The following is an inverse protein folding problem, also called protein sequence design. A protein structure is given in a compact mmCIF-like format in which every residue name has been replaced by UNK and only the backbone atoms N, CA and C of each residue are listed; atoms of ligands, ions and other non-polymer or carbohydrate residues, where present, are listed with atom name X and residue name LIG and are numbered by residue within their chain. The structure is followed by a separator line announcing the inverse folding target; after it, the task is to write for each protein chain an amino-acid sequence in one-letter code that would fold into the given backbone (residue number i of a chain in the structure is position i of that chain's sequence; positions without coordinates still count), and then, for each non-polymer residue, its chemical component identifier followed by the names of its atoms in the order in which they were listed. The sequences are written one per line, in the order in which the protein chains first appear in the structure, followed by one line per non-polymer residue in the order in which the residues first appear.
data_IF_621721716719
#
_entry.id   IF_621721716719
#
_cell.length_a   1.000
_cell.length_b   1.000
_cell.length_c   1.000
_cell.angle_alpha   90.00
_cell.angle_beta   90.00
_cell.angle_gamma   90.00
#
_symmetry.space_group_name_H-M   'P 1'
#
loop_
_entity.id
_entity.type
_entity.pdbx_description
1 polymer ?
#
# COMPACT_ATOMS: atom_id res chain seq x y z
N UNK A 1 -33.79 -43.83 -16.59
CA UNK A 1 -32.42 -44.32 -16.46
C UNK A 1 -32.38 -42.53 -16.65
N UNK A 2 -32.15 -41.11 -16.17
CA UNK A 2 -31.89 -40.21 -16.09
C UNK A 2 -30.15 -40.10 -16.35
N UNK A 3 -29.94 -39.70 -17.51
CA UNK A 3 -28.45 -39.37 -17.38
C UNK A 3 -28.19 -38.03 -16.99
N UNK A 4 -27.21 -37.69 -15.82
CA UNK A 4 -26.47 -36.92 -15.27
C UNK A 4 -25.93 -35.39 -16.20
N UNK A 5 -26.38 -33.87 -16.28
CA UNK A 5 -25.81 -33.46 -16.83
C UNK A 5 -24.91 -32.59 -15.77
N UNK A 6 -23.57 -32.65 -16.53
CA UNK A 6 -22.52 -32.13 -15.55
C UNK A 6 -22.66 -30.24 -15.73
N UNK A 7 -23.01 -30.41 -14.85
CA UNK A 7 -23.18 -28.48 -14.12
C UNK A 7 -21.50 -28.13 -14.14
N UNK A 8 -20.78 -27.10 -15.08
CA UNK A 8 -19.57 -26.58 -15.33
C UNK A 8 -19.76 -25.61 -14.38
N UNK A 9 -18.98 -25.67 -13.42
CA UNK A 9 -18.81 -24.78 -11.91
C UNK A 9 -18.16 -23.66 -12.40
N UNK A 10 -19.62 -22.75 -12.00
CA UNK A 10 -19.29 -21.26 -12.15
C UNK A 10 -18.11 -20.66 -10.81
N UNK A 11 -16.83 -20.70 -10.72
CA UNK A 11 -16.13 -20.18 -9.97
C UNK A 11 -15.41 -19.22 -10.17
N UNK A 12 -16.06 -18.00 -10.14
CA UNK A 12 -15.12 -16.69 -10.35
C UNK A 12 -15.31 -15.70 -8.95
N UNK A 13 -14.29 -15.10 -8.08
CA UNK A 13 -14.18 -14.46 -6.95
C UNK A 13 -15.58 -13.48 -7.29
N UNK A 14 -16.56 -13.67 -6.27
CA UNK A 14 -17.17 -12.29 -6.56
C UNK A 14 -16.31 -10.74 -6.10
N UNK A 15 -16.24 -9.78 -7.08
CA UNK A 15 -15.34 -8.72 -6.30
C UNK A 15 -16.78 -7.83 -6.09
N UNK A 16 -16.01 -7.35 -4.96
CA UNK A 16 -16.61 -6.28 -4.00
C UNK A 16 -17.67 -5.15 -4.41
N UNK A 17 -19.00 -5.58 -4.45
CA UNK A 17 -20.17 -4.90 -5.34
C UNK A 17 -20.33 -3.29 -5.79
N UNK A 18 -19.18 -2.88 -5.49
CA UNK A 18 -19.51 -1.42 -5.35
C UNK A 18 -17.98 -0.11 -5.90
N UNK A 19 -17.42 -1.12 -6.83
CA UNK A 19 -16.14 -0.69 -7.54
C UNK A 19 -16.15 -0.63 -8.85
N UNK A 20 -17.10 0.36 -9.69
CA UNK A 20 -16.93 -0.41 -11.21
C UNK A 20 -15.08 0.29 -11.50
N UNK A 21 -15.21 -1.24 -12.17
CA UNK A 21 -13.34 -0.94 -12.98
C UNK A 21 -13.30 0.11 -14.07
N UNK A 22 -12.15 0.11 -13.96
CA UNK A 22 -11.74 2.19 -14.82
C UNK A 22 -10.68 1.55 -15.82
N UNK A 23 -11.11 1.83 -16.62
CA UNK A 23 -10.38 1.62 -18.59
C UNK A 23 -10.04 3.27 -18.45
N UNK A 24 -8.85 3.40 -18.97
CA UNK A 24 -8.20 4.93 -20.00
C UNK A 24 -8.38 4.52 -20.97
N UNK A 25 -8.50 4.97 -22.23
CA UNK A 25 -8.45 4.94 -23.73
C UNK A 25 -7.73 5.83 -23.96
N UNK A 26 -6.47 5.52 -24.81
CA UNK A 26 -5.29 6.73 -25.51
C UNK A 26 -5.65 6.54 -26.40
N UNK A 27 -5.62 7.50 -27.58
CA UNK A 27 -5.44 7.18 -29.12
C UNK A 27 -5.79 8.62 -29.57
N UNK A 28 -4.81 9.10 -30.52
CA UNK A 28 -4.77 10.48 -30.85
C UNK A 28 -6.28 10.89 -32.09
N UNK A 29 -6.54 9.53 -32.63
CA UNK A 29 -8.08 9.48 -33.05
C UNK A 29 -9.39 9.59 -32.22
N UNK A 30 -9.87 10.54 -32.42
CA UNK A 30 -11.02 10.79 -31.42
C UNK A 30 -12.48 9.35 -32.17
N UNK A 31 -12.49 9.16 -33.40
CA UNK A 31 -13.01 7.90 -34.00
C UNK A 31 -12.59 6.56 -33.39
N UNK A 32 -11.30 6.75 -33.16
CA UNK A 32 -10.75 5.04 -32.58
C UNK A 32 -11.07 5.06 -30.91
N UNK A 33 -11.12 6.31 -30.32
CA UNK A 33 -11.68 6.14 -28.98
C UNK A 33 -12.81 5.62 -28.90
N UNK A 34 -13.99 6.60 -30.05
CA UNK A 34 -15.58 5.90 -29.76
C UNK A 34 -15.55 4.81 -29.67
N UNK A 35 -14.82 3.88 -31.30
CA UNK A 35 -14.96 2.41 -31.56
C UNK A 35 -14.68 1.60 -29.75
N UNK A 36 -13.35 1.99 -29.18
CA UNK A 36 -13.33 1.35 -27.81
C UNK A 36 -14.06 1.59 -26.89
N UNK A 37 -14.73 3.10 -26.93
CA UNK A 37 -15.75 3.12 -25.90
C UNK A 37 -17.22 2.40 -25.82
N UNK A 38 -17.41 2.03 -26.92
CA UNK A 38 -18.68 1.23 -27.70
C UNK A 38 -18.37 -0.08 -27.17
N UNK A 39 -16.83 -0.65 -27.11
CA UNK A 39 -16.97 -2.07 -26.80
C UNK A 39 -16.99 -2.38 -25.56
N UNK A 40 -17.32 -1.07 -24.43
CA UNK A 40 -16.90 -1.01 -23.03
C UNK A 40 -18.07 -0.21 -22.29
N UNK A 41 -19.00 0.30 -22.97
CA UNK A 41 -19.97 0.99 -22.27
C UNK A 41 -20.78 -0.37 -21.96
N UNK A 42 -21.36 0.51 -20.73
CA UNK A 42 -22.04 -0.38 -19.28
C UNK A 42 -21.93 -1.65 -18.71
N UNK A 43 -19.74 -1.86 -18.87
CA UNK A 43 -19.37 -2.86 -18.50
C UNK A 43 -18.05 -2.32 -17.21
N UNK A 44 -17.33 -1.00 -17.85
CA UNK A 44 -16.53 -0.89 -17.15
C UNK A 44 -16.77 1.29 -17.44
N UNK A 45 -15.87 1.74 -15.97
CA UNK A 45 -15.96 3.15 -16.20
C UNK A 45 -15.26 3.58 -16.90
N UNK A 46 -15.03 4.15 -18.44
CA UNK A 46 -14.33 4.22 -18.88
C UNK A 46 -13.09 5.80 -19.26
N UNK A 47 -12.46 5.84 -19.57
CA UNK A 47 -11.47 7.14 -19.52
C UNK A 47 -11.16 7.24 -20.67
N UNK A 48 -10.58 8.59 -21.29
CA UNK A 48 -10.43 8.90 -22.59
C UNK A 48 -9.31 10.23 -22.55
N UNK A 49 -8.06 9.67 -23.04
CA UNK A 49 -7.33 10.85 -23.26
C UNK A 49 -6.76 10.69 -25.02
N UNK A 50 -6.44 11.77 -25.65
CA UNK A 50 -6.03 12.03 -26.61
C UNK A 50 -4.86 12.31 -27.49
N UNK A 51 -3.83 12.31 -25.94
CA UNK A 51 -2.59 12.32 -25.82
C UNK A 51 -1.88 12.34 -24.79
N UNK A 52 -0.69 11.64 -25.05
CA UNK A 52 0.24 10.93 -24.08
C UNK A 52 -0.01 11.57 -23.13
N UNK A 53 1.09 13.22 -22.74
CA UNK A 53 0.93 13.87 -21.90
C UNK A 53 -0.56 14.20 -21.13
N UNK A 54 -1.58 14.10 -21.64
CA UNK A 54 -2.99 13.71 -21.08
C UNK A 54 -3.36 12.31 -20.61
N UNK A 55 -2.61 11.37 -21.09
CA UNK A 55 -3.05 10.36 -20.47
C UNK A 55 -2.04 10.05 -18.97
N UNK A 56 -0.85 10.35 -19.19
CA UNK A 56 0.07 10.68 -18.07
C UNK A 56 -0.64 11.40 -16.62
N UNK A 57 -1.19 12.22 -16.94
CA UNK A 57 -1.73 13.14 -15.97
C UNK A 57 -2.79 12.53 -15.25
N UNK A 58 -4.21 12.10 -15.94
CA UNK A 58 -5.12 11.14 -15.83
C UNK A 58 -4.55 10.09 -14.82
N UNK A 59 -3.55 9.03 -15.10
CA UNK A 59 -2.79 8.28 -14.68
C UNK A 59 -2.55 8.58 -13.20
N UNK A 60 -1.66 9.86 -12.84
CA UNK A 60 -1.90 10.35 -11.26
C UNK A 60 -2.56 10.86 -10.93
N UNK A 61 -3.01 11.39 -11.31
CA UNK A 61 -4.82 11.95 -10.80
C UNK A 61 -5.72 10.72 -9.93
N UNK A 62 -6.02 10.14 -10.82
CA UNK A 62 -7.39 8.78 -11.25
C UNK A 62 -6.73 7.78 -11.52
N UNK A 63 -5.71 7.45 -10.89
CA UNK A 63 -5.23 5.55 -11.74
C UNK A 63 -6.48 4.85 -12.21
N UNK A 64 -6.06 3.87 -13.21
CA UNK A 64 -6.92 3.30 -14.02
C UNK A 64 -6.73 1.97 -13.35
N UNK A 65 -7.60 1.38 -13.30
CA UNK A 65 -7.26 -0.76 -13.84
C UNK A 65 -6.73 -1.10 -14.92
N UNK A 66 -6.79 -0.29 -15.86
CA UNK A 66 -6.31 -1.06 -17.23
C UNK A 66 -6.12 0.45 -18.44
N UNK A 67 -5.06 0.51 -19.13
CA UNK A 67 -4.59 1.25 -19.85
C UNK A 67 -4.48 0.65 -21.16
N UNK A 68 -5.79 1.06 -22.62
CA UNK A 68 -5.68 0.77 -24.07
C UNK A 68 -4.75 2.11 -24.32
N UNK A 69 -3.72 1.74 -24.95
CA UNK A 69 -2.77 2.61 -25.61
C UNK A 69 -2.57 2.52 -26.94
N UNK A 70 -2.93 3.34 -27.65
CA UNK A 70 -2.03 3.67 -29.23
C UNK A 70 -0.74 3.72 -29.10
N UNK A 71 -0.24 3.10 -30.14
CA UNK A 71 1.33 3.13 -30.40
C UNK A 71 2.04 4.20 -31.48
N UNK A 72 0.92 5.22 -32.34
CA UNK A 72 1.17 6.13 -32.82
C UNK A 72 0.49 7.30 -32.86
N UNK A 73 1.27 8.13 -31.73
CA UNK A 73 0.50 9.19 -31.41
C UNK A 73 1.36 10.28 -31.90
N UNK A 74 1.07 12.02 -32.09
CA UNK A 74 1.55 13.47 -31.87
C UNK A 74 2.19 13.38 -30.76
N UNK A 75 2.99 14.03 -30.84
CA UNK A 75 4.10 14.68 -29.99
C UNK A 75 4.70 13.88 -28.56
N UNK A 76 4.12 12.63 -28.82
CA UNK A 76 4.65 11.29 -27.91
C UNK A 76 3.87 10.35 -27.69
N UNK A 77 4.54 9.57 -28.44
CA UNK A 77 4.12 8.24 -28.55
C UNK A 77 3.55 7.24 -27.72
N UNK A 78 3.21 6.15 -27.92
CA UNK A 78 2.71 5.68 -26.77
C UNK A 78 3.63 4.75 -26.03
N UNK A 79 4.92 4.31 -26.40
CA UNK A 79 5.70 3.38 -26.58
C UNK A 79 6.57 4.57 -25.18
N UNK A 80 7.31 5.35 -25.41
CA UNK A 80 6.99 6.79 -24.46
C UNK A 80 6.17 6.60 -23.14
N UNK A 81 4.69 7.06 -23.41
CA UNK A 81 3.91 7.09 -22.60
C UNK A 81 4.03 5.73 -21.43
N UNK A 82 4.39 4.68 -22.08
CA UNK A 82 4.15 3.37 -21.26
C UNK A 82 5.59 3.39 -20.54
N UNK A 83 6.49 3.41 -20.98
CA UNK A 83 7.96 3.62 -20.07
C UNK A 83 7.86 4.69 -18.93
N UNK A 84 7.12 6.02 -19.12
CA UNK A 84 7.13 6.57 -17.90
C UNK A 84 6.35 6.02 -16.84
N UNK A 85 5.36 5.27 -17.21
CA UNK A 85 4.13 5.06 -16.21
C UNK A 85 4.71 3.38 -15.50
N UNK A 86 5.50 2.86 -16.43
CA UNK A 86 6.33 1.82 -15.76
C UNK A 86 8.13 2.50 -14.90
N UNK A 87 7.89 3.77 -14.86
CA UNK A 87 9.08 4.27 -14.31
C UNK A 87 8.67 4.71 -12.85
N UNK A 88 7.18 4.83 -12.50
CA UNK A 88 6.91 5.25 -11.60
C UNK A 88 5.81 4.72 -10.09
N UNK A 89 6.36 4.35 -9.34
CA UNK A 89 6.37 3.21 -8.24
C UNK A 89 4.56 3.39 -8.26
N UNK A 90 3.98 4.69 -8.22
CA UNK A 90 2.66 4.41 -8.11
C UNK A 90 1.65 3.81 -9.49
N UNK A 91 2.00 3.82 -10.40
CA UNK A 91 1.65 3.39 -11.97
C UNK A 91 2.17 2.22 -12.40
N UNK A 92 3.55 1.55 -12.23
CA UNK A 92 4.26 0.65 -12.66
C UNK A 92 3.07 -0.44 -13.01
N UNK A 93 2.20 -0.92 -12.13
CA UNK A 93 1.59 -2.07 -11.84
C UNK A 93 0.08 -1.58 -12.40
N UNK A 94 0.24 -0.62 -13.31
CA UNK A 94 -1.20 -0.45 -14.20
C UNK A 94 -0.97 -1.30 -15.27
N UNK A 95 -1.38 -1.91 -16.27
CA UNK A 95 -0.99 -2.96 -17.08
C UNK A 95 -1.74 -1.82 -18.29
N UNK A 96 -0.60 -2.12 -19.70
CA UNK A 96 -0.67 -1.29 -20.48
C UNK A 96 -1.01 -2.24 -21.45
N UNK A 97 -2.14 -2.91 -22.40
CA UNK A 97 -2.29 -3.18 -23.92
C UNK A 97 -2.63 -2.29 -24.57
N UNK A 98 -1.39 -2.35 -25.83
CA UNK A 98 -1.40 -1.76 -26.79
C UNK A 98 -2.49 -1.85 -27.60
N UNK A 99 -2.73 -0.72 -28.44
CA UNK A 99 -3.32 -1.18 -29.93
C UNK A 99 -2.46 -0.16 -31.05
N UNK A 100 -2.20 -1.52 -32.25
CA UNK A 100 -1.08 -1.40 -32.67
C UNK A 100 -1.70 -1.26 -34.76
N UNK A 101 -1.23 -0.53 -35.32
CA UNK A 101 -1.49 -0.59 -37.04
C UNK A 101 -0.98 -1.47 -37.67
N UNK A 102 0.58 -1.63 -37.49
CA UNK A 102 1.71 -2.33 -37.92
C UNK A 102 1.17 -4.45 -37.48
N UNK A 103 1.75 -5.16 -38.24
CA UNK A 103 1.82 -6.64 -38.11
C UNK A 103 3.44 -7.31 -38.62
N UNK A 104 4.28 -5.84 -37.90
CA UNK A 104 5.46 -6.85 -38.32
C UNK A 104 6.09 -7.00 -36.59
N UNK A 105 6.67 -7.80 -36.79
CA UNK A 105 7.36 -8.29 -35.34
C UNK A 105 8.00 -7.38 -34.81
N UNK A 106 8.97 -6.56 -34.99
CA UNK A 106 9.72 -5.57 -34.90
C UNK A 106 8.75 -4.69 -33.81
N UNK A 107 7.56 -4.26 -34.38
CA UNK A 107 6.75 -3.29 -33.53
C UNK A 107 6.10 -3.70 -32.04
N UNK A 108 5.51 -5.52 -32.07
CA UNK A 108 5.46 -5.93 -31.19
C UNK A 108 6.65 -6.28 -30.19
N UNK A 109 7.65 -6.71 -30.81
CA UNK A 109 9.01 -6.48 -29.56
C UNK A 109 9.05 -5.23 -29.18
N UNK A 110 8.73 -4.15 -29.38
CA UNK A 110 9.15 -2.73 -29.03
C UNK A 110 7.60 -2.20 -28.23
N UNK A 111 6.28 -2.78 -28.29
CA UNK A 111 5.22 -2.73 -26.97
C UNK A 111 6.07 -3.79 -25.89
N UNK A 112 6.00 -5.03 -26.63
CA UNK A 112 7.21 -5.94 -24.95
C UNK A 112 7.91 -4.89 -24.30
N UNK A 113 9.10 -4.67 -24.98
CA UNK A 113 10.36 -3.55 -24.37
C UNK A 113 9.63 -2.87 -23.58
N UNK A 114 8.33 -1.86 -24.01
CA UNK A 114 8.47 -0.82 -23.69
C UNK A 114 7.36 -1.09 -22.35
N UNK A 115 7.48 -2.36 -21.60
CA UNK A 115 6.37 -2.66 -20.38
C UNK A 115 5.10 -3.73 -20.50
N UNK A 116 4.31 -3.05 -22.13
CA UNK A 116 3.34 -3.56 -22.54
C UNK A 116 3.00 -5.15 -21.47
N UNK A 117 1.93 -5.27 -21.67
CA UNK A 117 1.56 -6.31 -21.06
C UNK A 117 0.46 -7.62 -22.20
N UNK A 118 0.22 -6.58 -23.31
CA UNK A 118 -0.39 -7.19 -24.51
C UNK A 118 -0.42 -6.12 -25.27
N UNK A 119 -0.56 -6.46 -26.61
CA UNK A 119 -1.17 -5.68 -27.94
C UNK A 119 -2.44 -6.56 -28.91
N UNK A 120 -3.07 -5.38 -29.22
CA UNK A 120 -3.96 -5.57 -30.04
C UNK A 120 -3.51 -4.69 -31.41
N UNK A 121 -3.98 -5.60 -32.58
CA UNK A 121 -3.87 -5.20 -34.23
C UNK A 121 -5.08 -4.48 -34.53
N UNK A 122 -5.29 -3.31 -35.49
CA UNK A 122 -6.14 -2.63 -35.75
C UNK A 122 -6.63 -3.32 -36.94
N UNK A 123 -7.60 -3.33 -37.77
CA UNK A 123 -8.10 -3.02 -36.82
C UNK A 123 -9.21 -3.39 -35.78
N UNK A 124 -9.51 -3.30 -34.82
CA UNK A 124 -9.91 -3.97 -33.68
C UNK A 124 -11.01 -4.70 -33.63
N UNK A 125 -11.11 -6.22 -33.75
CA UNK A 125 -11.91 -6.77 -33.42
C UNK A 125 -12.60 -6.96 -31.55
N UNK A 126 -13.63 -6.28 -32.05
CA UNK A 126 -13.99 -6.01 -30.29
C UNK A 126 -14.01 -6.97 -29.40
N UNK A 127 -14.52 -8.79 -29.87
CA UNK A 127 -14.82 -10.01 -29.15
C UNK A 127 -13.28 -10.29 -28.60
N UNK A 128 -12.74 -9.92 -29.19
CA UNK A 128 -11.15 -10.19 -29.00
C UNK A 128 -10.27 -9.23 -27.97
N UNK A 129 -10.36 -7.64 -28.15
CA UNK A 129 -10.31 -6.93 -27.42
C UNK A 129 -11.05 -6.84 -26.07
N UNK A 130 -12.20 -7.10 -25.94
CA UNK A 130 -12.94 -7.36 -24.69
C UNK A 130 -12.39 -8.74 -23.84
N UNK A 131 -11.97 -9.76 -24.68
CA UNK A 131 -11.43 -10.96 -24.11
C UNK A 131 -10.02 -10.63 -23.33
N UNK A 132 -9.34 -10.11 -23.96
CA UNK A 132 -7.75 -9.35 -23.48
C UNK A 132 -7.77 -8.70 -22.78
N UNK A 133 -8.43 -7.31 -22.41
CA UNK A 133 -9.21 -6.44 -21.36
C UNK A 133 -9.74 -7.71 -20.14
N UNK A 134 -10.23 -7.95 -20.18
CA UNK A 134 -11.13 -9.02 -18.96
C UNK A 134 -9.92 -10.36 -18.32
N UNK A 135 -9.09 -10.41 -19.22
CA UNK A 135 -8.16 -11.63 -18.64
C UNK A 135 -7.33 -10.71 -17.89
N UNK A 136 -6.61 -9.48 -18.67
CA UNK A 136 -5.57 -8.91 -17.81
C UNK A 136 -6.17 -7.92 -17.04
N UNK A 137 -7.35 -7.86 -16.43
CA UNK A 137 -7.93 -6.91 -15.57
C UNK A 137 -8.20 -8.04 -14.32
N UNK A 138 -8.22 -9.74 -14.70
CA UNK A 138 -8.31 -10.37 -13.55
C UNK A 138 -7.23 -10.96 -13.31
N UNK A 139 -6.15 -10.84 -14.08
CA UNK A 139 -4.65 -11.25 -13.45
C UNK A 139 -4.47 -9.78 -12.44
N UNK A 140 -4.55 -8.81 -12.70
CA UNK A 140 -3.99 -7.64 -11.78
C UNK A 140 -5.41 -8.00 -11.01
N UNK A 141 -6.51 -7.74 -10.37
CA UNK A 141 -7.36 -8.15 -9.47
C UNK A 141 -6.70 -9.44 -8.50
N UNK A 142 -6.22 -10.30 -8.98
CA UNK A 142 -5.99 -11.60 -8.89
C UNK A 142 -4.82 -11.20 -7.66
N UNK A 143 -3.00 -10.10 -8.10
CA UNK A 143 -2.45 -9.88 -8.07
C UNK A 143 -2.64 -8.82 -6.75
N UNK A 144 -3.47 -8.01 -7.11
CA UNK A 144 -3.95 -6.84 -5.96
C UNK A 144 -4.28 -7.64 -4.37
N UNK A 145 -4.71 -8.98 -4.95
CA UNK A 145 -6.05 -9.77 -3.73
C UNK A 145 -4.24 -10.24 -2.90
N UNK A 146 -3.98 -10.78 -3.93
CA UNK A 146 -2.79 -11.83 -3.34
C UNK A 146 -1.40 -10.50 -2.21
N UNK A 147 -1.56 -9.61 -2.89
CA UNK A 147 -0.11 -8.46 -2.69
C UNK A 147 -1.55 -8.16 -1.17
N UNK A 148 -2.36 -7.77 -1.26
CA UNK A 148 -3.03 -7.47 0.05
C UNK A 148 -3.36 -8.53 1.28
N UNK A 149 -3.76 -10.06 0.73
CA UNK A 149 -2.87 -10.72 1.94
C UNK A 149 -1.82 -11.18 2.21
N UNK A 150 -0.78 -10.54 1.26
CA UNK A 150 0.61 -10.86 1.54
C UNK A 150 1.21 -10.11 2.44
N UNK A 151 0.64 -8.55 2.84
CA UNK A 151 0.88 -7.12 3.51
C UNK A 151 -0.22 -6.15 3.91
N UNK A 152 -1.22 -6.75 4.24
CA UNK A 152 -2.11 -6.30 4.83
C UNK A 152 -2.82 -7.08 5.92
N UNK A 153 -2.96 -6.38 6.69
CA UNK A 153 -3.50 -6.88 8.28
C UNK A 153 -5.37 -7.47 7.93
N UNK A 154 -5.35 -8.72 8.14
CA UNK A 154 -6.95 -9.21 7.62
C UNK A 154 -7.95 -8.20 8.58
N UNK A 155 -7.41 -8.12 9.72
CA UNK A 155 -8.61 -7.39 10.90
C UNK A 155 -8.53 -5.97 10.82
N UNK A 156 -7.48 -5.50 11.03
CA UNK A 156 -7.05 -3.62 10.75
C UNK A 156 -7.09 -2.63 9.99
N UNK A 157 -6.77 -3.84 8.35
CA UNK A 157 -6.47 -3.07 7.26
C UNK A 157 -5.29 -1.88 6.78
N UNK A 158 -4.48 -2.29 7.90
CA UNK A 158 -3.23 -1.51 8.03
C UNK A 158 -2.04 -2.77 7.51
N UNK A 159 -0.87 -2.21 7.54
CA UNK A 159 -0.11 -3.17 7.13
C UNK A 159 0.25 -4.19 8.32
N UNK A 160 0.81 -5.60 7.70
CA UNK A 160 1.30 -6.54 8.61
C UNK A 160 2.25 -6.54 9.19
N UNK A 161 2.81 -7.41 9.90
CA UNK A 161 3.88 -7.72 10.35
C UNK A 161 5.24 -8.45 9.43
N UNK A 162 4.73 -8.46 8.17
CA UNK A 162 5.86 -9.19 7.05
C UNK A 162 5.63 -8.14 6.11
N UNK A 163 4.94 -7.09 5.93
CA UNK A 163 5.29 -5.64 5.26
C UNK A 163 6.24 -4.62 6.09
N UNK A 164 6.20 -4.96 7.22
CA UNK A 164 7.08 -4.29 8.46
C UNK A 164 8.55 -5.04 7.87
N UNK A 165 8.75 -6.35 8.32
CA UNK A 165 9.66 -6.84 8.44
C UNK A 165 10.19 -6.44 6.86
N UNK A 166 10.10 -6.29 6.16
CA UNK A 166 10.17 -5.83 4.34
C UNK A 166 10.86 -4.79 4.23
N UNK A 167 9.86 -3.65 4.90
CA UNK A 167 10.41 -2.60 4.87
C UNK A 167 11.33 -1.84 5.32
N UNK A 168 11.59 -2.36 6.74
CA UNK A 168 12.66 -1.73 7.76
C UNK A 168 13.90 -1.98 7.54
N UNK A 169 14.38 -3.20 7.00
CA UNK A 169 15.92 -3.18 6.26
C UNK A 169 16.16 -1.98 5.09
N UNK A 170 14.67 -1.94 4.39
CA UNK A 170 15.02 -0.56 3.08
C UNK A 170 15.28 0.56 3.89
N UNK A 171 14.48 1.09 4.34
CA UNK A 171 14.50 2.07 4.87
C UNK A 171 15.47 2.51 5.65
N UNK A 172 15.95 1.72 6.48
CA UNK A 172 17.28 1.73 7.34
C UNK A 172 18.33 1.70 6.45
N UNK A 173 18.82 1.17 5.14
CA UNK A 173 19.42 1.43 4.09
C UNK A 173 19.78 2.78 3.66
N UNK A 174 18.50 3.05 3.25
CA UNK A 174 18.04 4.43 2.80
C UNK A 174 18.60 5.24 3.67
N UNK A 175 17.98 5.12 4.70
CA UNK A 175 18.61 6.46 5.83
C UNK A 175 20.00 6.66 5.60
N UNK A 176 20.91 5.47 6.12
CA UNK A 176 22.07 4.99 6.18
C UNK A 176 22.81 6.43 5.09
N UNK A 177 22.52 5.39 3.49
CA UNK A 177 22.94 6.04 2.73
C UNK A 177 22.95 7.52 2.49
N UNK A 178 21.69 8.45 2.90
CA UNK A 178 21.72 9.65 2.92
C UNK A 178 21.74 10.61 3.43
N UNK A 179 22.19 9.72 5.19
CA UNK A 179 22.82 10.52 6.23
C UNK A 179 20.92 11.64 6.98
N UNK A 180 20.22 10.46 7.15
CA UNK A 180 18.91 10.96 6.96
C UNK A 180 18.38 10.14 8.68
N UNK A 181 18.00 10.75 9.34
CA UNK A 181 17.15 10.16 10.46
C UNK A 181 15.87 9.58 10.36
N UNK A 182 15.84 8.25 10.60
CA UNK A 182 14.57 7.19 11.35
C UNK A 182 14.46 7.11 12.73
N UNK A 183 12.78 7.21 12.65
CA UNK A 183 12.63 7.21 13.48
C UNK A 183 11.48 5.16 13.81
N UNK A 184 11.60 4.99 14.89
CA UNK A 184 10.63 3.29 15.06
C UNK A 184 9.95 3.62 16.40
N UNK A 185 8.89 2.92 16.38
CA UNK A 185 7.33 3.63 17.38
C UNK A 185 7.41 1.77 17.53
N UNK A 186 7.24 1.21 18.73
CA UNK A 186 6.44 0.35 18.86
C UNK A 186 5.37 0.33 20.36
N UNK A 187 4.23 -0.24 19.88
CA UNK A 187 3.22 0.61 20.66
C UNK A 187 2.45 -0.58 20.75
N UNK A 188 2.03 -0.82 22.63
CA UNK A 188 1.33 -1.76 22.89
C UNK A 188 0.18 -1.14 23.65
N UNK A 189 -1.61 -1.73 23.33
CA UNK A 189 -2.77 -1.29 24.08
C UNK A 189 -2.68 -1.88 25.49
N UNK A 190 -2.86 -0.92 26.24
CA UNK A 190 -3.00 -1.09 27.73
C UNK A 190 -3.66 -2.41 28.46
N UNK A 191 -3.50 -3.39 29.19
CA UNK A 191 -4.16 -4.26 29.85
C UNK A 191 -5.48 -5.05 28.68
N UNK A 192 -4.88 -5.17 27.33
CA UNK A 192 -5.99 -5.39 26.50
C UNK A 192 -6.37 -6.87 26.57
N UNK A 193 -5.74 -7.83 26.97
CA UNK A 193 -6.34 -9.30 27.69
C UNK A 193 -7.30 -8.93 28.81
N UNK A 194 -7.13 -8.23 29.68
CA UNK A 194 -8.42 -7.37 30.70
C UNK A 194 -9.52 -7.44 30.06
N UNK A 195 -9.45 -6.41 29.37
CA UNK A 195 -10.13 -5.88 28.30
C UNK A 195 -11.10 -6.96 27.36
N UNK A 196 -10.32 -7.89 26.74
CA UNK A 196 -11.22 -8.98 26.35
C UNK A 196 -11.70 -10.14 27.02
N UNK A 197 -11.13 -10.26 28.11
CA UNK A 197 -11.80 -11.34 28.94
C UNK A 197 -13.25 -10.58 29.79
N UNK A 198 -13.45 -9.03 29.48
CA UNK A 198 -14.46 -8.75 29.75
C UNK A 198 -15.42 -8.33 29.43
N UNK A 199 -15.01 -7.56 27.80
CA UNK A 199 -15.96 -7.16 26.88
C UNK A 199 -16.15 -8.28 25.38
N UNK A 200 -14.86 -9.41 25.67
CA UNK A 200 -14.93 -10.33 24.79
C UNK A 200 -14.46 -9.82 23.38
N UNK A 201 -13.94 -11.16 22.89
CA UNK A 201 -13.25 -10.88 21.95
C UNK A 201 -13.78 -9.97 20.65
N UNK A 202 -15.04 -10.02 20.71
CA UNK A 202 -15.77 -8.98 19.43
C UNK A 202 -15.54 -7.69 19.19
N UNK A 203 -15.38 -7.36 20.69
CA UNK A 203 -15.93 -6.16 21.23
C UNK A 203 -14.43 -5.35 21.25
N UNK A 204 -13.05 -6.61 21.38
CA UNK A 204 -11.64 -6.55 21.38
C UNK A 204 -11.54 -6.38 19.86
N UNK A 205 -11.59 -7.05 18.80
CA UNK A 205 -11.71 -7.02 17.44
C UNK A 205 -12.08 -5.76 17.19
N UNK A 206 -13.16 -4.56 17.58
CA UNK A 206 -13.78 -3.60 17.40
C UNK A 206 -13.07 -2.27 17.79
N UNK A 207 -12.24 -2.86 18.84
CA UNK A 207 -11.14 -2.10 19.44
C UNK A 207 -9.91 -1.84 18.84
N UNK A 208 -9.40 -2.70 18.21
CA UNK A 208 -8.43 -3.15 17.50
C UNK A 208 -8.21 -2.74 16.28
N UNK A 209 -9.49 -2.37 15.36
CA UNK A 209 -9.93 -1.86 14.70
C UNK A 209 -9.63 0.05 14.95
N UNK A 210 -10.45 0.32 15.83
CA UNK A 210 -10.41 1.67 15.50
C UNK A 210 -9.51 2.16 16.25
N UNK A 211 -8.73 1.41 17.00
CA UNK A 211 -6.69 2.04 17.03
C UNK A 211 -6.67 2.30 16.02
N UNK A 212 -6.17 0.88 15.19
CA UNK A 212 -5.61 0.76 13.58
C UNK A 212 -5.83 2.50 13.31
N UNK A 213 -7.32 2.43 13.01
CA UNK A 213 -7.55 3.42 12.43
C UNK A 213 -7.21 4.93 12.92
N UNK A 214 -7.03 5.54 14.12
CA UNK A 214 -6.34 6.24 14.72
C UNK A 214 -5.21 6.71 14.30
N UNK A 215 -4.28 5.80 14.35
CA UNK A 215 -3.02 5.54 13.91
C UNK A 215 -2.64 5.98 13.28
N UNK A 216 -3.38 5.28 12.39
CA UNK A 216 -3.07 5.46 10.27
C UNK A 216 -3.46 7.17 9.95
N UNK A 217 -4.76 7.21 10.72
CA UNK A 217 -5.03 8.89 10.43
C UNK A 217 -4.07 9.86 11.23
N UNK A 218 -3.20 9.38 12.33
CA UNK A 218 -2.07 10.48 13.14
C UNK A 218 -0.87 10.29 11.77
N UNK A 219 -0.56 9.14 11.18
CA UNK A 219 0.66 9.36 10.63
C UNK A 219 0.34 10.29 8.97
N UNK A 220 0.48 11.12 8.83
CA UNK A 220 -0.39 12.03 7.36
C UNK A 220 0.70 11.75 6.25
N UNK A 221 2.17 11.45 6.55
CA UNK A 221 3.43 11.46 5.73
C UNK A 221 3.03 10.74 4.81
N UNK A 222 3.36 10.45 3.19
CA UNK A 222 3.49 9.28 2.32
C UNK A 222 4.42 8.55 2.65
N UNK A 223 5.50 8.61 3.82
CA UNK A 223 6.68 7.90 3.82
C UNK A 223 6.59 7.30 4.81
N UNK A 224 5.49 7.26 6.18
CA UNK A 224 5.51 6.83 7.24
C UNK A 224 4.27 5.26 7.20
N UNK A 225 4.86 4.17 8.18
CA UNK A 225 4.26 3.11 7.81
C UNK A 225 3.58 3.08 9.28
N UNK A 226 2.82 2.70 9.18
CA UNK A 226 1.90 1.85 10.46
C UNK A 226 1.59 0.42 10.51
N UNK A 227 1.53 -0.78 11.24
CA UNK A 227 1.89 -2.03 11.05
C UNK A 227 1.03 -2.26 11.57
N UNK A 228 0.29 -3.84 11.61
CA UNK A 228 0.09 -4.04 12.96
C UNK A 228 0.94 -5.61 13.42
N UNK A 229 2.38 -5.52 14.90
CA UNK A 229 3.09 -6.33 14.66
C UNK A 229 3.00 -7.68 15.32
N UNK A 230 1.88 -7.44 16.24
CA UNK A 230 1.15 -8.70 16.74
C UNK A 230 0.18 -8.49 17.63
N UNK A 231 -0.84 -9.59 17.37
CA UNK A 231 -1.82 -9.38 18.73
C UNK A 231 -2.50 -8.00 18.83
N UNK A 232 -1.86 -7.65 20.09
CA UNK A 232 -2.29 -6.40 20.80
C UNK A 232 -1.46 -5.07 20.08
N UNK A 233 -0.20 -5.14 19.76
CA UNK A 233 0.78 -4.26 19.54
C UNK A 233 0.71 -4.28 18.13
N UNK A 234 1.16 -2.65 17.42
CA UNK A 234 1.42 -1.76 16.62
C UNK A 234 2.71 -1.65 16.27
N UNK A 235 3.54 -0.79 15.19
CA UNK A 235 5.21 -0.12 14.81
C UNK A 235 4.69 0.39 13.70
N UNK A 236 5.35 1.66 14.05
CA UNK A 236 5.48 2.82 13.39
C UNK A 236 6.91 2.66 12.46
N UNK A 237 6.87 3.23 10.99
CA UNK A 237 8.57 3.45 10.70
C UNK A 237 8.42 4.85 10.58
N UNK A 238 9.09 5.54 10.72
CA UNK A 238 9.27 7.30 10.66
C UNK A 238 10.50 7.74 9.45
N UNK A 239 10.35 7.59 8.31
CA UNK A 239 11.58 8.17 7.71
C UNK A 239 11.89 9.65 7.85
N UNK A 240 12.84 10.05 7.51
CA UNK A 240 13.73 11.58 7.86
C UNK A 240 12.77 12.37 8.76
N UNK A 241 13.12 11.29 10.07
CA UNK A 241 12.25 11.74 11.65
C UNK A 241 13.28 11.50 12.83
N UNK A 242 13.71 12.94 13.14
CA UNK A 242 14.66 12.77 13.56
C UNK A 242 13.97 12.58 15.29
N UNK A 243 14.25 12.16 16.87
CA UNK A 243 13.78 12.15 17.86
C UNK A 243 12.89 12.75 18.49
N UNK A 244 13.45 13.92 18.48
CA UNK A 244 12.03 14.61 18.99
C UNK A 244 10.95 14.90 17.82
N UNK A 245 11.12 14.66 16.61
CA UNK A 245 9.74 14.63 15.71
C UNK A 245 9.09 13.36 15.60
N UNK A 246 10.01 12.48 16.41
CA UNK A 246 9.27 10.98 16.47
C UNK A 246 8.64 11.12 17.88
N UNK A 247 9.19 11.22 18.82
CA UNK A 247 8.55 11.41 20.38
C UNK A 247 7.51 12.33 20.39
N UNK A 248 7.35 13.82 19.37
CA UNK A 248 5.46 14.33 19.44
C UNK A 248 4.90 13.58 18.43
N UNK A 249 5.87 12.45 17.91
CA UNK A 249 4.50 12.00 16.87
C UNK A 249 3.93 10.66 17.90
N UNK A 250 5.04 10.06 18.66
CA UNK A 250 4.60 8.95 19.44
C UNK A 250 3.60 9.87 20.76
N UNK A 251 3.95 10.89 21.05
CA UNK A 251 2.62 11.35 22.20
C UNK A 251 1.76 11.93 21.46
N UNK A 252 1.21 11.98 20.20
CA UNK A 252 -0.12 12.55 19.67
C UNK A 252 -0.54 10.96 19.04
N UNK A 253 -0.15 10.12 18.60
CA UNK A 253 -0.56 8.60 18.60
C UNK A 253 -0.97 8.32 20.03
N UNK A 254 -0.46 8.25 21.30
CA UNK A 254 -1.26 7.92 22.25
C UNK A 254 -2.08 8.71 22.71
N UNK A 255 -2.54 10.16 22.56
CA UNK A 255 -3.18 10.83 22.80
C UNK A 255 -4.46 11.09 21.91
N UNK A 256 -4.43 10.57 20.59
CA UNK A 256 -5.59 9.99 19.46
C UNK A 256 -6.11 8.66 19.98
N UNK A 257 -5.48 7.47 20.28
CA UNK A 257 -5.87 6.51 20.90
C UNK A 257 -6.89 6.73 22.42
N UNK A 258 -6.29 7.64 22.76
CA UNK A 258 -7.02 8.19 24.36
C UNK A 258 -8.40 9.12 23.97
N UNK A 259 -8.22 9.91 22.50
CA UNK A 259 -9.44 10.41 22.21
C UNK A 259 -10.70 9.80 21.55
N UNK A 260 -10.75 8.56 21.63
CA UNK A 260 -11.71 7.26 21.04
C UNK A 260 -12.33 7.13 21.78
N UNK A 261 -12.16 7.48 23.14
CA UNK A 261 -12.86 7.39 24.69
C UNK A 261 -13.57 5.73 24.58
N UNK A 262 -12.52 4.42 23.85
CA UNK A 262 -13.20 3.41 23.82
C UNK A 262 -13.35 3.16 25.63
N UNK A 263 -14.12 2.33 26.15
CA UNK A 263 -14.45 2.36 27.44
C UNK A 263 -13.36 0.88 28.41
N UNK A 264 -12.96 1.29 29.29
CA UNK A 264 -11.64 0.15 29.59
C UNK A 264 -11.92 0.26 31.42
N UNK A 265 -13.02 -0.32 31.84
CA UNK A 265 -13.07 -0.46 33.39
C UNK A 265 -12.38 -1.54 34.08
N UNK A 266 -11.39 -2.18 33.80
CA UNK A 266 -10.83 -3.40 34.19
C UNK A 266 -9.46 -2.87 34.11
N UNK A 267 -8.87 -1.82 33.70
CA UNK A 267 -7.39 -0.93 33.91
C UNK A 267 -7.50 -0.08 35.10
N UNK A 268 -6.11 -0.54 35.56
CA UNK A 268 -5.30 0.15 36.43
C UNK A 268 -5.06 1.55 36.11
N UNK A 269 -4.96 1.87 34.65
CA UNK A 269 -4.53 3.46 34.71
C UNK A 269 -5.13 4.39 33.74
N UNK A 270 -6.05 3.73 33.52
CA UNK A 270 -7.29 5.03 32.57
C UNK A 270 -8.38 4.35 32.46
N UNK A 271 -9.52 5.31 32.59
CA UNK A 271 -11.25 4.97 32.35
C UNK A 271 -11.30 4.53 31.10
N UNK A 272 -10.31 4.40 30.03
CA UNK A 272 -10.41 4.32 28.48
C UNK A 272 -8.99 3.68 28.22
N UNK A 273 -9.40 3.43 27.01
CA UNK A 273 -8.38 2.21 26.37
C UNK A 273 -6.98 3.34 26.25
N UNK A 274 -5.91 2.97 26.58
CA UNK A 274 -4.75 3.73 26.23
C UNK A 274 -3.50 3.23 25.63
N UNK A 275 -2.75 3.25 25.18
CA UNK A 275 -1.53 2.56 24.37
C UNK A 275 0.08 2.71 25.19
N UNK A 276 0.86 2.16 25.40
CA UNK A 276 1.82 2.41 25.85
C UNK A 276 3.03 2.36 24.53
N UNK A 277 3.98 3.25 24.68
CA UNK A 277 4.79 3.29 22.98
C UNK A 277 6.53 3.44 23.80
N UNK A 278 7.62 2.78 22.88
CA UNK A 278 8.75 2.36 22.91
C UNK A 278 9.17 3.39 21.70
N UNK A 279 10.06 4.51 21.53
CA UNK A 279 10.65 5.04 20.40
C UNK A 279 12.26 5.28 20.48
N UNK A 280 12.61 4.90 19.09
CA UNK A 280 14.11 4.60 18.58
C UNK A 280 14.35 5.72 17.47
N UNK A 281 14.75 7.04 17.58
CA UNK A 281 15.24 8.18 16.61
C UNK A 281 16.61 8.60 16.41
N UNK A 282 16.98 8.18 15.06
CA UNK A 282 18.44 9.15 14.99
C UNK A 282 18.62 8.91 13.72
N UNK A 283 19.93 9.15 13.61
CA UNK A 283 20.64 8.29 12.09
C UNK A 283 21.18 7.12 12.18
N UNK A 284 20.77 6.49 11.43
CA UNK A 284 21.37 4.74 11.48
C UNK A 284 22.90 4.57 11.54
N UNK A 285 23.29 4.35 12.00
CA UNK A 285 24.72 3.84 12.28
C UNK A 285 25.21 2.98 11.45
N UNK A 286 26.41 2.82 10.63
CA UNK A 286 26.59 1.65 9.61
C UNK A 286 26.60 0.78 9.80
N UNK A 287 26.51 0.06 10.91
CA UNK A 287 26.30 -1.42 11.51
C UNK A 287 24.84 -1.68 12.09
N UNK A 288 24.16 -0.64 11.74
CA UNK A 288 22.54 -0.65 12.31
C UNK A 288 21.36 -1.83 11.67
N UNK A 289 21.63 -2.95 12.50
CA UNK A 289 20.45 -4.02 11.90
C UNK A 289 18.97 -3.68 12.31
N UNK A 290 17.93 -4.19 11.76
CA UNK A 290 16.50 -4.09 11.81
C UNK A 290 16.02 -4.51 13.35
N UNK A 291 17.40 -5.60 14.15
CA UNK A 291 16.40 -6.47 14.80
C UNK A 291 17.17 -5.68 16.35
N UNK A 292 18.54 -5.19 16.23
CA UNK A 292 19.04 -4.14 17.32
C UNK A 292 17.93 -3.21 17.45
N UNK A 293 17.37 -2.05 16.63
CA UNK A 293 16.34 -1.17 16.66
C UNK A 293 15.00 -1.97 17.17
N UNK A 294 15.06 -3.15 16.69
CA UNK A 294 13.29 -3.14 17.22
C UNK A 294 13.62 -3.95 18.91
N UNK A 295 14.98 -4.18 19.53
CA UNK A 295 15.54 -4.67 20.28
C UNK A 295 15.15 -3.28 21.50
N UNK A 296 15.69 -2.59 21.03
CA UNK A 296 15.76 -1.03 21.79
C UNK A 296 14.40 -0.66 22.26
N UNK A 297 13.74 -0.32 21.05
CA UNK A 297 12.16 -0.33 21.10
C UNK A 297 11.15 -1.00 22.08
N UNK A 298 11.35 -2.64 22.14
CA UNK A 298 11.12 -3.18 23.11
C UNK A 298 11.34 -2.82 24.67
N UNK A 299 12.74 -2.83 24.87
CA UNK A 299 13.02 -2.27 26.15
C UNK A 299 12.59 -1.16 26.43
N UNK A 300 12.32 0.05 25.68
CA UNK A 300 11.83 1.48 26.11
C UNK A 300 10.10 1.29 26.21
N UNK A 301 9.53 0.13 25.37
CA UNK A 301 8.05 0.23 25.57
C UNK A 301 8.00 -0.58 27.11
N UNK A 302 8.65 -1.56 27.36
CA UNK A 302 8.54 -2.43 28.91
C UNK A 302 9.15 -1.33 29.86
N UNK A 303 10.07 -0.26 29.63
CA UNK A 303 9.71 0.87 30.74
C UNK A 303 8.85 1.45 30.70
N UNK A 304 7.75 2.08 29.47
CA UNK A 304 6.85 2.77 29.76
C UNK A 304 5.87 2.10 30.40
N UNK A 305 5.68 0.73 30.07
CA UNK A 305 4.63 -0.90 30.73
C UNK A 305 4.67 -0.21 32.55
N UNK A 306 6.06 -0.48 32.61
CA UNK A 306 6.70 -0.22 34.54
C UNK A 306 6.60 0.41 35.26
N UNK A 307 6.54 2.07 34.31
CA UNK A 307 6.12 3.22 35.08
C UNK A 307 4.65 3.60 35.20
N UNK A 308 3.57 2.87 34.82
CA UNK A 308 2.42 3.21 34.93
C UNK A 308 1.83 3.00 33.61
N UNK A 309 2.40 2.75 32.29
CA UNK A 309 1.75 2.84 31.38
C UNK A 309 1.16 4.08 31.10
N UNK A 310 0.39 4.19 29.41
CA UNK A 310 0.16 5.62 28.94
C UNK A 310 0.82 6.33 28.60
N UNK A 311 2.04 5.68 28.52
CA UNK A 311 3.08 7.26 27.85
C UNK A 311 4.06 6.65 26.71
N UNK A 312 4.74 7.26 26.12
CA UNK A 312 5.80 6.82 25.56
C UNK A 312 7.65 7.31 26.15
N UNK A 313 8.10 6.19 26.02
CA UNK A 313 9.52 6.48 26.14
C UNK A 313 10.46 6.68 24.38
N UNK A 314 11.58 7.41 24.65
CA UNK A 314 12.55 7.81 23.61
C UNK A 314 13.93 7.98 24.14
N UNK A 315 14.29 7.26 23.08
CA UNK A 315 16.12 7.26 23.01
C UNK A 315 16.50 7.63 21.83
N UNK A 316 18.32 8.22 21.80
CA UNK A 316 18.34 8.35 20.36
C UNK A 316 19.06 7.07 20.10
N UNK A 317 19.07 7.06 18.71
CA UNK A 317 19.84 5.67 17.99
C UNK A 317 21.01 6.46 18.36
N UNK A 318 22.18 5.94 19.13
CA UNK A 318 23.74 6.20 19.49
C UNK A 318 24.48 6.16 18.30
N UNK A 319 25.22 7.23 17.95
CA UNK A 319 26.15 6.86 17.31
C UNK A 319 27.43 6.07 17.67
N UNK A 320 27.64 5.01 16.94
CA UNK A 320 28.86 4.60 17.54
C UNK A 320 30.08 5.05 17.26
N UNK A 321 30.96 5.51 18.19
CA UNK A 321 32.07 6.15 18.19
C UNK A 321 32.41 7.25 17.22
N UNK A 322 32.76 8.57 17.74
CA UNK A 322 33.65 9.12 16.12
C UNK A 322 34.81 8.39 16.13
N UNK A 323 35.20 7.90 15.34
CA UNK A 323 36.91 8.02 15.14
C UNK A 323 37.20 8.95 14.74
N UNK A 324 37.48 9.43 16.40
CA UNK A 324 38.98 10.95 16.18
C UNK A 324 39.71 9.91 15.23
N UNK A 325 40.39 10.56 13.77
CA UNK A 325 41.40 10.11 12.85
C UNK A 325 42.24 11.23 13.55
N UNK A 326 43.23 10.53 14.41
CA UNK A 326 44.36 12.12 14.62
C UNK A 326 45.48 12.04 13.55
#
# INVERSE_FOLDING_TARGET
MPTTTLNALAVGPELSADRSLRLLVVDDQTANIQAVYQVFTGSYTVFMANSGPAALALCHENPPDLVLLDVVMPQMDGLEVCRRLKASERTSNIPVIFVTGGNSTSEEDACWEAGGVDFVSKPINPLTLRNRVRAHLTLKLQSDVLRSLAFVDGLTGIANRRQFDEQLPVEIGRCKRMSLPLGLILLDIDFFKRYNDRYGHQAGDACLRQVAMALRATLARPGDLVARYGGEEFVCILPNTPLEGALRIGTKLEAAVRALEIEHQLSDVATVVSISGGIVAGVPPPDCEPATLLAQADRLLYQAKQEGRARVKAESLATAGIVTVT
#
